data_IF_435821270872
#
_entry.id   IF_435821270872
#
_cell.length_a   1.000
_cell.length_b   1.000
_cell.length_c   1.000
_cell.angle_alpha   90.00
_cell.angle_beta   90.00
_cell.angle_gamma   90.00
#
_symmetry.space_group_name_H-M   'P 1'
#
loop_
_entity.id
_entity.type
_entity.pdbx_description
1 polymer ?
#
# COMPACT_ATOMS: atom_id res chain seq x y z
N UNK A 1 -0.67 24.89 -14.20
CA UNK A 1 -1.77 23.80 -13.80
C UNK A 1 -2.86 24.63 -14.46
N UNK A 2 -3.62 23.90 -16.08
CA UNK A 2 -4.53 24.96 -16.24
C UNK A 2 -6.09 24.45 -15.37
N UNK A 3 -6.95 25.56 -15.29
CA UNK A 3 -7.89 25.07 -15.01
C UNK A 3 -9.00 25.10 -15.79
N UNK A 4 -9.73 24.14 -15.85
CA UNK A 4 -10.95 23.81 -16.23
C UNK A 4 -12.47 23.90 -15.38
N UNK A 5 -13.52 24.85 -16.09
CA UNK A 5 -14.52 24.73 -14.84
C UNK A 5 -15.77 23.69 -15.39
N UNK A 6 -16.09 23.25 -14.40
CA UNK A 6 -17.08 22.40 -14.42
C UNK A 6 -18.20 22.70 -13.55
N UNK A 7 -18.95 21.99 -13.61
CA UNK A 7 -20.79 23.18 -12.94
C UNK A 7 -21.48 21.74 -12.57
N UNK A 8 -21.38 21.69 -11.09
CA UNK A 8 -22.38 20.65 -10.38
C UNK A 8 -23.56 21.34 -10.01
N UNK A 9 -24.56 20.55 -9.90
CA UNK A 9 -25.90 20.81 -8.94
C UNK A 9 -25.61 19.96 -7.56
N UNK A 10 -25.53 21.11 -6.47
CA UNK A 10 -25.66 20.82 -4.77
C UNK A 10 -26.68 20.78 -4.05
N UNK A 11 -27.41 19.72 -3.37
CA UNK A 11 -28.36 20.05 -2.24
C UNK A 11 -27.71 21.89 -1.08
N UNK A 12 -28.44 22.61 -1.25
CA UNK A 12 -28.82 23.51 -0.65
C UNK A 12 -27.38 23.99 0.76
N UNK A 13 -27.82 22.51 1.42
CA UNK A 13 -27.36 22.58 2.86
C UNK A 13 -25.85 21.54 2.74
N UNK A 14 -25.52 21.80 1.15
CA UNK A 14 -24.17 21.24 0.69
C UNK A 14 -22.93 22.25 0.59
N UNK A 15 -23.78 23.03 -0.02
CA UNK A 15 -22.76 24.66 -0.42
C UNK A 15 -22.81 25.29 0.63
N UNK A 16 -23.96 25.51 1.86
CA UNK A 16 -23.52 26.33 2.87
C UNK A 16 -22.40 25.31 3.57
N UNK A 17 -22.19 23.64 3.51
CA UNK A 17 -21.34 23.20 4.09
C UNK A 17 -20.08 23.25 3.75
N UNK A 18 -19.73 23.45 2.54
CA UNK A 18 -18.65 23.81 1.65
C UNK A 18 -18.16 25.00 2.09
N UNK A 19 -19.16 26.23 2.16
CA UNK A 19 -18.29 27.51 2.35
C UNK A 19 -17.78 27.86 3.83
N UNK A 20 -18.35 27.25 4.80
CA UNK A 20 -18.51 27.42 6.47
C UNK A 20 -16.61 26.22 6.08
N UNK A 21 -16.84 25.35 5.53
CA UNK A 21 -15.35 24.72 5.75
C UNK A 21 -14.31 25.29 4.81
N UNK A 22 -14.72 26.33 3.57
CA UNK A 22 -13.71 26.84 3.20
C UNK A 22 -13.27 28.26 3.91
N UNK A 23 -14.23 28.69 4.47
CA UNK A 23 -13.53 29.99 5.67
C UNK A 23 -12.85 29.62 7.06
N UNK A 24 -13.23 28.30 7.50
CA UNK A 24 -12.40 27.42 8.31
C UNK A 24 -11.33 27.53 8.38
N UNK A 25 -10.57 26.75 6.82
CA UNK A 25 -9.44 26.56 6.05
C UNK A 25 -8.94 27.96 5.35
N UNK A 26 -9.38 29.07 5.03
CA UNK A 26 -9.32 30.20 4.36
C UNK A 26 -8.78 29.78 3.27
N UNK A 27 -10.06 29.08 2.41
CA UNK A 27 -9.78 28.53 1.25
C UNK A 27 -11.33 28.69 0.44
N UNK A 28 -10.92 29.50 -0.59
CA UNK A 28 -12.23 28.69 -1.44
C UNK A 28 -12.73 27.19 -1.40
N UNK A 29 -14.05 27.62 -1.74
CA UNK A 29 -15.04 26.03 -1.91
C UNK A 29 -14.25 25.32 -3.18
N UNK A 30 -13.95 25.90 -4.11
CA UNK A 30 -13.40 25.44 -5.50
C UNK A 30 -11.61 24.87 -4.80
N UNK A 31 -10.98 25.49 -4.28
CA UNK A 31 -9.86 24.92 -3.61
C UNK A 31 -10.56 23.85 -2.41
N UNK A 32 -11.11 23.71 -1.71
CA UNK A 32 -11.91 22.80 -0.84
C UNK A 32 -12.13 21.61 -2.12
N UNK A 33 -12.99 21.60 -2.94
CA UNK A 33 -13.34 20.61 -4.27
C UNK A 33 -12.33 20.21 -4.09
N UNK A 34 -11.32 20.90 -5.20
CA UNK A 34 -10.18 20.32 -5.76
C UNK A 34 -9.13 19.47 -4.94
N UNK A 35 -8.94 19.87 -3.75
CA UNK A 35 -8.35 19.09 -2.87
C UNK A 35 -8.51 17.74 -2.40
N UNK A 36 -9.88 17.94 -2.16
CA UNK A 36 -10.69 16.67 -1.97
C UNK A 36 -10.86 15.89 -2.93
N UNK A 37 -10.94 15.98 -4.46
CA UNK A 37 -10.98 15.27 -5.33
C UNK A 37 -9.93 15.46 -5.77
N UNK A 38 -8.61 15.72 -5.58
CA UNK A 38 -7.09 14.92 -5.84
C UNK A 38 -6.87 14.35 -4.87
N UNK A 39 -7.85 14.66 -3.66
CA UNK A 39 -7.04 13.14 -2.30
C UNK A 39 -7.45 12.10 -2.98
N UNK A 40 -8.89 12.19 -3.59
CA UNK A 40 -9.71 11.10 -3.50
C UNK A 40 -9.07 10.12 -4.90
N UNK A 41 -9.13 10.90 -5.78
CA UNK A 41 -7.88 10.36 -7.26
C UNK A 41 -6.78 9.72 -6.96
N UNK A 42 -6.30 10.50 -6.00
CA UNK A 42 -4.79 9.99 -5.83
C UNK A 42 -5.03 8.50 -5.12
N UNK A 43 -6.32 8.47 -3.58
CA UNK A 43 -6.51 6.96 -3.50
C UNK A 43 -7.26 6.68 -4.27
N UNK A 44 -8.11 6.64 -5.26
CA UNK A 44 -8.40 5.52 -6.17
C UNK A 44 -7.29 5.06 -7.45
N UNK A 45 -6.26 6.45 -7.77
CA UNK A 45 -5.80 6.25 -9.12
C UNK A 45 -4.11 5.83 -8.59
N UNK A 46 -3.89 5.88 -7.40
CA UNK A 46 -3.24 5.54 -6.54
C UNK A 46 -2.27 3.89 -7.04
N UNK A 47 -2.95 3.48 -7.55
CA UNK A 47 -2.08 2.16 -8.42
C UNK A 47 -1.19 2.39 -9.30
N UNK A 48 -0.43 3.81 -9.47
CA UNK A 48 0.68 3.98 -10.22
C UNK A 48 1.68 4.55 -9.26
N UNK A 49 2.22 3.99 -8.66
CA UNK A 49 3.76 5.20 -7.62
C UNK A 49 4.11 6.12 -8.46
N UNK A 50 4.17 7.51 -7.61
CA UNK A 50 5.49 8.11 -7.26
C UNK A 50 5.31 8.65 -5.30
N UNK A 51 6.56 8.03 -4.48
CA UNK A 51 8.04 8.32 -4.40
C UNK A 51 7.77 8.15 -3.14
N UNK A 52 8.51 7.64 -2.04
CA UNK A 52 8.21 7.36 -1.21
C UNK A 52 7.10 7.57 0.04
N UNK A 53 6.53 5.66 0.20
CA UNK A 53 5.38 6.44 1.61
C UNK A 53 6.47 7.30 2.50
N UNK A 54 5.27 8.15 3.28
CA UNK A 54 5.69 9.12 4.16
C UNK A 54 6.81 8.33 4.60
N UNK A 55 8.02 9.39 5.05
CA UNK A 55 9.32 8.11 5.56
C UNK A 55 8.68 8.16 7.15
N UNK A 56 8.72 9.49 7.68
CA UNK A 56 8.02 9.26 8.90
C UNK A 56 6.85 8.35 9.37
N UNK A 57 5.81 7.83 8.34
CA UNK A 57 5.01 6.87 8.36
C UNK A 57 5.67 5.84 8.23
N UNK A 58 6.35 5.16 7.29
CA UNK A 58 7.01 4.00 6.98
C UNK A 58 7.71 3.68 8.18
N UNK A 59 8.56 4.62 8.58
CA UNK A 59 9.74 4.11 9.81
C UNK A 59 8.75 3.90 11.39
N UNK A 60 7.49 4.64 11.40
CA UNK A 60 6.27 4.15 12.39
C UNK A 60 5.85 3.23 11.83
N UNK A 61 5.23 2.54 10.93
CA UNK A 61 4.80 1.22 10.81
C UNK A 61 6.00 0.26 10.87
N UNK A 62 7.04 0.32 10.54
CA UNK A 62 8.30 -0.57 10.40
C UNK A 62 8.77 -0.75 11.80
N UNK A 63 8.56 0.21 12.87
CA UNK A 63 8.50 0.17 14.19
C UNK A 63 7.77 -0.72 14.86
N UNK A 64 6.36 -0.47 14.54
CA UNK A 64 5.27 -1.18 15.05
C UNK A 64 4.91 -2.42 14.47
N UNK A 65 5.35 -2.74 13.05
CA UNK A 65 4.88 -4.48 12.77
C UNK A 65 6.40 -4.80 12.83
N UNK A 66 7.38 -4.68 12.71
CA UNK A 66 8.63 -5.62 12.71
C UNK A 66 8.87 -6.61 13.12
N UNK A 67 8.21 -6.73 14.95
CA UNK A 67 8.20 -7.84 15.75
C UNK A 67 6.51 -9.00 15.10
N UNK A 68 5.63 -8.29 14.62
CA UNK A 68 4.92 -9.29 13.92
C UNK A 68 5.28 -9.80 13.11
N UNK A 69 6.09 -9.12 12.19
CA UNK A 69 5.94 -9.17 10.40
C UNK A 69 7.67 -10.11 11.03
N UNK A 70 8.29 -10.41 11.59
CA UNK A 70 9.66 -11.24 12.27
C UNK A 70 9.11 -12.34 12.73
N UNK A 71 7.66 -12.44 13.72
CA UNK A 71 7.23 -13.47 14.46
C UNK A 71 6.31 -14.63 13.69
N UNK A 72 5.86 -14.05 12.39
CA UNK A 72 4.67 -14.95 11.93
C UNK A 72 5.46 -16.04 11.29
N UNK A 73 4.81 -17.11 11.31
CA UNK A 73 4.98 -18.54 10.49
C UNK A 73 4.65 -18.92 9.57
N UNK A 74 3.81 -18.14 8.80
CA UNK A 74 2.74 -18.51 8.13
C UNK A 74 1.79 -17.55 7.39
N UNK A 75 1.34 -17.28 6.08
CA UNK A 75 0.43 -16.50 5.68
C UNK A 75 -0.99 -15.97 6.61
N UNK A 76 -1.64 -17.22 6.88
CA UNK A 76 -2.67 -16.94 7.92
C UNK A 76 -2.37 -16.01 9.10
N UNK A 77 -1.21 -16.81 10.36
CA UNK A 77 -0.25 -16.09 11.23
C UNK A 77 -0.29 -14.78 11.29
N UNK A 78 0.55 -13.99 9.86
CA UNK A 78 1.18 -12.84 9.47
C UNK A 78 -0.64 -12.28 9.12
N UNK A 79 -1.80 -12.81 8.65
CA UNK A 79 -2.87 -11.64 8.36
C UNK A 79 -3.62 -11.73 9.82
N UNK A 80 -3.62 -12.40 10.79
CA UNK A 80 -4.27 -12.18 11.87
C UNK A 80 -3.70 -11.60 12.88
N UNK A 81 -1.82 -11.04 12.78
CA UNK A 81 -1.30 -10.65 13.45
C UNK A 81 -1.51 -8.81 12.73
N UNK A 82 -1.31 -8.88 11.39
CA UNK A 82 -1.61 -7.54 10.86
C UNK A 82 -2.96 -7.29 11.23
N UNK A 83 -4.42 -7.73 10.90
CA UNK A 83 -5.65 -7.72 11.09
C UNK A 83 -6.29 -7.22 12.82
N UNK A 84 -4.78 -7.85 13.35
CA UNK A 84 -4.97 -7.22 15.15
C UNK A 84 -4.66 -5.83 15.09
N UNK A 85 -3.59 -5.27 14.38
CA UNK A 85 -3.41 -3.87 14.56
C UNK A 85 -4.00 -2.76 13.45
N UNK A 86 -4.96 -3.53 13.24
CA UNK A 86 -5.99 -2.99 12.13
C UNK A 86 -5.19 -2.87 10.65
N UNK A 87 -4.31 -3.13 10.65
CA UNK A 87 -3.79 -3.39 8.80
C UNK A 87 -4.12 -4.93 8.14
N UNK A 88 -4.02 -4.67 6.97
CA UNK A 88 -4.19 -6.12 5.93
C UNK A 88 -3.03 -6.16 4.88
N UNK A 89 -2.49 -7.67 4.28
CA UNK A 89 -1.81 -7.25 3.52
C UNK A 89 -2.43 -7.63 2.02
N UNK A 90 -1.96 -7.07 0.85
CA UNK A 90 -2.66 -7.44 -0.55
C UNK A 90 -1.78 -7.26 -1.73
N UNK A 91 -1.65 -8.19 -2.56
CA UNK A 91 -0.98 -8.91 -3.87
C UNK A 91 -1.02 -7.62 -4.48
N UNK A 92 0.04 -6.93 -4.76
CA UNK A 92 0.03 -6.09 -5.72
C UNK A 92 1.54 -5.93 -6.98
N UNK A 93 1.03 -6.41 -7.59
CA UNK A 93 2.33 -6.50 -9.22
C UNK A 93 3.08 -8.06 -8.25
N UNK A 94 4.16 -8.02 -8.60
CA UNK A 94 5.23 -8.94 -8.28
C UNK A 94 5.46 -8.99 -6.73
N UNK A 95 4.74 -7.73 -5.85
CA UNK A 95 4.75 -7.90 -4.34
C UNK A 95 3.85 -7.79 -3.50
N UNK A 96 3.87 -6.78 -2.28
CA UNK A 96 3.14 -7.07 -1.70
C UNK A 96 2.96 -5.59 -0.74
N UNK A 97 1.99 -5.06 -0.46
CA UNK A 97 1.01 -3.84 -0.09
C UNK A 97 0.54 -3.81 1.08
N UNK A 98 0.95 -2.75 2.17
CA UNK A 98 -0.17 -3.02 3.12
C UNK A 98 -0.57 -2.00 3.17
N UNK A 99 -2.50 -2.14 3.64
CA UNK A 99 -3.58 -1.56 3.89
C UNK A 99 -3.77 -0.91 4.91
N UNK A 100 -4.49 0.04 5.64
CA UNK A 100 -5.40 0.14 6.65
C UNK A 100 -6.85 -0.34 5.65
N UNK A 101 -6.98 -1.42 7.73
CA UNK A 101 -8.37 -2.17 7.26
C UNK A 101 -9.78 -1.63 6.87
N UNK A 102 -9.40 -0.73 7.80
CA UNK A 102 -11.15 0.06 8.08
C UNK A 102 -11.14 0.78 6.59
N UNK A 103 -10.29 1.77 6.72
CA UNK A 103 -10.57 2.93 4.93
C UNK A 103 -9.90 1.76 3.70
N UNK A 104 -9.23 0.95 3.78
CA UNK A 104 -9.05 0.14 2.76
C UNK A 104 -7.77 0.75 2.25
N UNK A 105 -7.28 1.86 2.81
CA UNK A 105 -6.49 2.83 2.17
C UNK A 105 -4.79 2.40 2.16
N UNK A 106 -4.18 2.01 1.09
CA UNK A 106 -2.81 1.95 0.75
C UNK A 106 -2.03 2.43 1.56
N UNK A 107 -1.23 1.65 2.12
CA UNK A 107 -0.38 2.40 3.02
C UNK A 107 1.23 2.70 2.48
N UNK A 108 1.74 1.36 2.16
CA UNK A 108 3.12 1.24 1.72
C UNK A 108 3.40 -0.14 1.21
N UNK A 109 4.54 -0.46 0.35
CA UNK A 109 4.85 -1.69 -0.30
C UNK A 109 5.10 -2.29 1.47
N UNK A 110 5.47 -3.64 1.20
CA UNK A 110 5.67 -4.65 2.16
C UNK A 110 7.66 -4.21 2.29
N UNK A 111 8.20 -4.20 1.08
CA UNK A 111 9.79 -4.39 0.74
C UNK A 111 9.81 -2.63 1.51
N UNK A 112 9.32 -1.57 1.36
CA UNK A 112 9.62 -0.66 2.24
C UNK A 112 9.86 -0.46 3.97
N UNK A 113 9.04 -1.63 4.46
CA UNK A 113 9.35 -1.92 5.88
C UNK A 113 10.74 -3.26 5.88
N UNK A 114 11.03 -3.70 5.00
CA UNK A 114 12.20 -4.31 4.93
C UNK A 114 11.72 -5.92 4.89
N UNK A 115 10.52 -6.22 4.66
CA UNK A 115 9.69 -7.71 4.21
C UNK A 115 9.28 -7.66 2.62
N UNK A 116 10.40 -7.73 1.76
CA UNK A 116 9.86 -8.32 0.48
C UNK A 116 9.42 -9.42 0.22
N UNK A 117 8.21 -9.45 -0.96
CA UNK A 117 7.43 -10.92 -1.12
C UNK A 117 8.82 -12.29 -1.09
N UNK A 118 9.02 -12.01 -1.55
CA UNK A 118 11.08 -13.73 -1.69
C UNK A 118 10.92 -13.73 -0.61
N UNK A 119 11.45 -13.02 0.79
CA UNK A 119 11.93 -12.82 1.80
C UNK A 119 11.14 -14.09 2.12
N UNK A 120 9.52 -13.62 2.43
CA UNK A 120 8.45 -13.92 3.06
C UNK A 120 7.29 -15.77 2.43
N UNK A 121 8.19 -15.72 0.80
CA UNK A 121 8.03 -16.96 0.28
C UNK A 121 8.68 -17.72 0.60
N UNK A 122 10.41 -17.52 1.22
CA UNK A 122 11.08 -18.28 1.49
C UNK A 122 11.04 -18.77 2.99
N UNK A 123 11.28 -17.74 3.81
CA UNK A 123 10.38 -17.57 5.30
C UNK A 123 9.22 -19.07 5.28
N UNK A 124 7.79 -18.74 4.58
CA UNK A 124 6.56 -19.38 4.67
C UNK A 124 6.64 -20.70 3.76
N UNK A 125 7.76 -21.08 3.06
CA UNK A 125 8.19 -22.22 1.98
C UNK A 125 6.85 -22.25 0.92
N UNK A 126 6.19 -21.05 1.16
CA UNK A 126 4.62 -21.21 0.13
C UNK A 126 4.36 -19.44 0.07
N UNK A 127 3.86 -19.66 -1.40
CA UNK A 127 3.64 -18.14 -2.14
C UNK A 127 2.13 -17.57 -1.06
N UNK A 128 1.88 -16.65 -1.35
CA UNK A 128 1.19 -15.93 -0.43
C UNK A 128 -0.54 -16.37 -1.38
N UNK A 129 -1.69 -17.41 -0.69
CA UNK A 129 -2.69 -17.55 -1.15
C UNK A 129 -3.66 -15.80 -2.12
N UNK A 130 -4.00 -16.42 -3.22
CA UNK A 130 -4.36 -15.24 -4.10
C UNK A 130 -3.68 -14.64 -5.03
N UNK A 131 -2.38 -14.74 -4.49
CA UNK A 131 -0.18 -13.87 -5.37
C UNK A 131 -0.80 -14.30 -6.67
N UNK A 132 -0.70 -13.49 -7.94
CA UNK A 132 -0.54 -13.85 -9.00
C UNK A 132 0.83 -14.54 -9.65
N UNK A 133 1.75 -14.17 -8.46
CA UNK A 133 3.28 -14.58 -9.33
C UNK A 133 3.41 -15.89 -7.78
N UNK A 134 3.16 -17.65 -8.31
CA UNK A 134 3.41 -18.24 -7.61
C UNK A 134 5.08 -18.49 -7.11
N UNK A 135 6.04 -17.77 -7.52
CA UNK A 135 7.51 -17.99 -6.81
C UNK A 135 7.96 -18.94 -7.14
N UNK A 136 7.43 -19.72 -8.00
CA UNK A 136 8.47 -21.37 -8.69
C UNK A 136 10.03 -21.24 -8.25
N UNK A 137 10.58 -20.63 -8.68
CA UNK A 137 12.03 -20.41 -8.77
C UNK A 137 12.38 -20.44 -7.69
N UNK A 138 11.77 -19.53 -6.82
CA UNK A 138 12.57 -19.25 -5.08
C UNK A 138 11.99 -20.64 -4.35
N UNK A 139 11.25 -21.17 -4.58
CA UNK A 139 11.07 -22.66 -4.01
C UNK A 139 11.87 -23.75 -4.34
N UNK A 140 12.01 -23.43 -5.74
CA UNK A 140 13.03 -24.66 -5.90
C UNK A 140 14.60 -24.32 -5.15
N UNK A 141 14.80 -22.86 -5.28
CA UNK A 141 16.29 -22.49 -4.88
C UNK A 141 16.21 -23.32 -3.29
N UNK A 142 15.12 -22.97 -2.68
CA UNK A 142 15.34 -23.59 -0.74
C UNK A 142 15.04 -24.70 -0.94
N UNK A 143 14.40 -25.63 -1.68
CA UNK A 143 15.00 -27.02 -1.99
C UNK A 143 16.67 -27.53 -2.22
N UNK A 144 16.74 -27.13 -2.97
CA UNK A 144 18.55 -27.24 -3.56
C UNK A 144 18.89 -26.68 -2.80
N UNK A 145 18.79 -25.70 -1.37
CA UNK A 145 19.68 -25.27 -0.44
C UNK A 145 20.67 -24.25 -0.48
N UNK A 146 20.25 -23.50 -1.43
CA UNK A 146 21.08 -22.03 -1.70
C UNK A 146 21.02 -21.11 -0.87
N UNK A 147 22.29 -20.80 -0.03
CA UNK A 147 22.20 -19.47 0.46
C UNK A 147 21.99 -18.32 -0.02
N UNK A 148 21.46 -17.23 0.80
CA UNK A 148 20.33 -15.88 0.44
C UNK A 148 21.30 -14.84 0.08
N UNK A 149 22.55 -14.84 0.66
CA UNK A 149 23.87 -13.80 0.58
C UNK A 149 23.97 -13.27 -1.00
N UNK A 150 22.90 -13.26 -1.97
CA UNK A 150 23.30 -12.62 -3.24
C UNK A 150 22.37 -11.32 -3.51
N UNK A 151 22.88 -10.08 -3.79
CA UNK A 151 21.94 -9.08 -4.12
C UNK A 151 20.54 -9.30 -4.98
N UNK A 152 19.37 -8.58 -4.52
CA UNK A 152 17.98 -9.22 -5.27
C UNK A 152 18.19 -8.47 -6.64
N UNK A 153 19.02 -8.92 -7.81
CA UNK A 153 18.73 -7.95 -8.58
C UNK A 153 17.50 -8.29 -9.32
N UNK A 154 17.01 -6.70 -9.56
CA UNK A 154 15.59 -6.84 -10.10
C UNK A 154 15.85 -7.59 -11.93
N UNK A 155 14.80 -8.88 -12.05
CA UNK A 155 14.75 -9.42 -12.76
C UNK A 155 13.44 -8.61 -13.32
N UNK A 156 13.83 -7.46 -14.50
CA UNK A 156 12.75 -6.98 -15.56
C UNK A 156 12.54 -7.99 -15.88
N UNK A 157 10.68 -8.46 -15.86
CA UNK A 157 9.81 -8.92 -16.27
C UNK A 157 9.96 -7.80 -18.03
N UNK A 158 10.44 -8.52 -18.79
CA UNK A 158 9.91 -8.17 -20.36
C UNK A 158 9.17 -8.70 -20.62
N UNK A 159 7.53 -8.01 -20.68
CA UNK A 159 6.13 -8.81 -21.27
C UNK A 159 6.82 -9.25 -22.67
N UNK A 160 6.07 -10.43 -23.16
CA UNK A 160 5.95 -10.64 -24.47
C UNK A 160 4.72 -10.79 -25.33
#
# INVERSE_FOLDING_TARGET
MELQDVTFAMPPQMVEALERIGRDLDQTPGQVLRDLVARELRRRTGAKTPNRADEPLVARLQRLLAADMASATGWADLADRLARRGHEVRPAGGGLTLHDRETGARLCKLSELGFPYSRLVRKFRCPMPGHPHRMRHILNENAAGVSPDGDDDLILIEDD
#
